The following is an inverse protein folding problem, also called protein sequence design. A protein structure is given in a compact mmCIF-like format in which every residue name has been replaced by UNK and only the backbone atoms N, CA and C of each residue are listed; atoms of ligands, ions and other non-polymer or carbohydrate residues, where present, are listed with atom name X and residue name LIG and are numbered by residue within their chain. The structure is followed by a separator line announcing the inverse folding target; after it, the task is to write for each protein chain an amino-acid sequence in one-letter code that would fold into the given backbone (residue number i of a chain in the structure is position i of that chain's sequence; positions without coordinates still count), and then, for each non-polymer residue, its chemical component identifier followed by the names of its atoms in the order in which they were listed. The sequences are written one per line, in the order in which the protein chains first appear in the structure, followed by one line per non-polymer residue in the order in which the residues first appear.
data_IF_133414817122
#
_entry.id   IF_133414817122
#
_cell.length_a   1.000
_cell.length_b   1.000
_cell.length_c   1.000
_cell.angle_alpha   90.00
_cell.angle_beta   90.00
_cell.angle_gamma   90.00
#
_symmetry.space_group_name_H-M   'P 1'
#
loop_
_entity.id
_entity.type
_entity.pdbx_description
1 polymer ?
#
# COMPACT_ATOMS: atom_id res chain seq x y z
N UNK A 1 -11.75 -9.66 13.43
CA UNK A 1 -11.62 -11.74 13.23
C UNK A 1 -13.03 -12.09 13.02
N UNK A 2 -14.28 -11.95 13.10
CA UNK A 2 -15.37 -12.39 13.18
C UNK A 2 -15.84 -13.08 12.31
N UNK A 3 -15.50 -12.30 11.34
CA UNK A 3 -15.91 -13.51 9.74
C UNK A 3 -15.44 -14.52 9.93
N UNK A 4 -14.19 -15.13 10.33
CA UNK A 4 -13.20 -16.17 10.79
C UNK A 4 -12.55 -16.73 9.11
N UNK A 5 -12.77 -16.02 7.94
CA UNK A 5 -12.11 -15.98 6.57
C UNK A 5 -11.09 -15.29 6.19
N UNK A 6 -10.06 -14.42 7.07
CA UNK A 6 -8.58 -13.96 7.17
C UNK A 6 -8.19 -14.51 6.48
N UNK A 7 -7.13 -13.90 5.03
CA UNK A 7 -5.90 -15.36 4.89
C UNK A 7 -4.88 -14.25 5.04
N UNK A 8 -5.07 -13.13 4.73
CA UNK A 8 -3.69 -12.43 5.60
C UNK A 8 -3.97 -11.11 6.01
N UNK A 9 -3.20 -10.85 6.98
CA UNK A 9 -3.22 -9.91 8.31
C UNK A 9 -1.88 -9.40 8.35
N UNK A 10 -1.52 -8.08 7.88
CA UNK A 10 -0.75 -6.65 8.37
C UNK A 10 -0.15 -6.85 9.45
N UNK A 11 1.80 -6.72 9.41
CA UNK A 11 2.41 -6.98 10.65
C UNK A 11 1.97 -8.01 11.57
N UNK A 12 1.33 -9.30 11.18
CA UNK A 12 1.07 -10.56 11.57
C UNK A 12 2.48 -11.62 11.76
N UNK A 13 2.95 -12.19 12.49
CA UNK A 13 4.05 -13.01 12.41
C UNK A 13 3.49 -14.51 11.36
N UNK A 14 3.91 -15.07 10.59
CA UNK A 14 3.80 -16.31 9.95
C UNK A 14 3.02 -17.44 10.83
N UNK A 15 3.99 -17.39 12.10
CA UNK A 15 3.71 -18.69 13.24
C UNK A 15 2.10 -18.44 13.78
N UNK A 16 1.84 -17.14 14.05
CA UNK A 16 0.78 -16.83 14.66
C UNK A 16 -0.18 -16.56 13.33
N UNK A 17 -0.75 -17.15 12.36
CA UNK A 17 -1.65 -16.72 11.56
C UNK A 17 -2.92 -16.26 11.52
N UNK A 18 -3.83 -15.44 11.10
CA UNK A 18 -5.07 -15.14 11.63
C UNK A 18 -6.28 -16.52 11.47
N UNK A 19 -7.27 -15.94 11.85
CA UNK A 19 -8.38 -16.67 11.92
C UNK A 19 -8.76 -16.88 10.65
N UNK A 20 -9.19 -18.21 10.22
CA UNK A 20 -9.06 -18.30 8.61
C UNK A 20 -9.80 -19.72 8.40
N UNK A 21 -10.98 -20.39 9.16
CA UNK A 21 -11.45 -21.54 9.40
C UNK A 21 -12.57 -21.78 8.46
N UNK A 22 -13.28 -20.59 7.83
CA UNK A 22 -14.34 -19.85 6.98
C UNK A 22 -13.85 -19.70 5.79
N UNK A 23 -12.70 -19.94 5.47
CA UNK A 23 -12.11 -20.42 3.71
C UNK A 23 -12.52 -21.17 2.43
N UNK A 24 -13.43 -21.75 2.62
CA UNK A 24 -14.58 -22.73 1.66
C UNK A 24 -15.39 -21.54 0.85
N UNK A 25 -14.69 -20.82 0.21
CA UNK A 25 -15.52 -19.02 -0.45
C UNK A 25 -14.98 -19.10 -1.94
N UNK A 26 -15.92 -19.01 -2.63
CA UNK A 26 -15.30 -18.78 -4.00
C UNK A 26 -14.83 -16.90 -4.00
N UNK A 27 -13.21 -16.83 -4.48
CA UNK A 27 -12.80 -16.04 -5.19
C UNK A 27 -13.95 -14.84 -5.93
N UNK A 28 -14.13 -13.67 -5.86
CA UNK A 28 -15.04 -12.54 -6.36
C UNK A 28 -13.53 -11.54 -7.02
N UNK A 29 -14.68 -11.27 -8.41
CA UNK A 29 -13.54 -10.30 -8.86
C UNK A 29 -14.93 -9.12 -9.90
N UNK A 30 -14.21 -7.99 -9.80
CA UNK A 30 -14.77 -7.38 -10.96
C UNK A 30 -14.25 -6.94 -12.02
N UNK A 31 -14.95 -7.16 -13.24
CA UNK A 31 -14.43 -6.89 -14.75
C UNK A 31 -14.53 -5.45 -14.89
N UNK A 32 -13.78 -4.59 -15.53
CA UNK A 32 -13.90 -3.39 -16.44
C UNK A 32 -13.36 -3.31 -17.60
N UNK A 33 -14.33 -3.43 -18.33
CA UNK A 33 -14.38 -3.56 -19.78
C UNK A 33 -14.44 -2.33 -20.36
N UNK A 34 -13.03 -1.86 -20.62
CA UNK A 34 -12.32 -0.09 -21.21
C UNK A 34 -13.57 -0.12 -22.53
N UNK A 35 -13.56 -1.00 -23.00
CA UNK A 35 -14.02 -1.17 -24.70
C UNK A 35 -15.20 -0.80 -24.75
N UNK A 36 -16.30 -0.51 -23.34
CA UNK A 36 -17.52 -0.33 -23.47
C UNK A 36 -18.12 1.17 -22.14
N UNK A 37 -16.52 1.21 -21.60
CA UNK A 37 -16.83 2.74 -20.84
C UNK A 37 -17.16 4.06 -22.09
N UNK A 38 -17.93 4.48 -21.34
CA UNK A 38 -18.64 5.37 -21.91
C UNK A 38 -18.21 7.27 -21.08
N UNK A 39 -17.63 7.24 -19.85
CA UNK A 39 -16.63 7.99 -19.16
C UNK A 39 -17.91 8.77 -18.20
N UNK A 40 -19.26 8.41 -18.08
CA UNK A 40 -20.52 8.82 -17.60
C UNK A 40 -19.91 9.48 -16.35
N UNK A 41 -18.99 8.70 -15.39
CA UNK A 41 -18.38 8.81 -14.12
C UNK A 41 -19.54 8.50 -13.01
N UNK A 42 -20.56 7.84 -13.20
CA UNK A 42 -21.70 7.50 -12.61
C UNK A 42 -21.31 6.34 -11.36
N UNK A 43 -19.90 5.79 -11.85
CA UNK A 43 -19.47 4.84 -10.99
C UNK A 43 -18.70 5.47 -9.90
N UNK A 44 -18.14 7.00 -9.87
CA UNK A 44 -17.77 7.66 -9.04
C UNK A 44 -19.06 7.83 -8.35
N UNK A 45 -19.91 9.11 -8.78
CA UNK A 45 -21.27 9.50 -7.85
C UNK A 45 -21.88 8.06 -7.01
N UNK A 46 -22.44 6.75 -7.05
CA UNK A 46 -22.76 5.57 -6.67
C UNK A 46 -21.64 4.92 -5.32
N UNK A 47 -20.46 5.41 -6.06
CA UNK A 47 -19.62 5.00 -5.02
C UNK A 47 -19.60 5.70 -3.77
N UNK A 48 -19.34 7.46 -3.94
CA UNK A 48 -19.38 8.39 -3.21
C UNK A 48 -20.96 8.22 -2.29
N UNK A 49 -21.86 8.09 -3.11
CA UNK A 49 -23.32 7.94 -2.41
C UNK A 49 -23.17 6.38 -1.39
N UNK A 50 -23.21 5.66 -1.89
CA UNK A 50 -23.10 3.96 -1.10
C UNK A 50 -22.00 4.82 0.11
N UNK A 51 -21.19 4.50 -0.12
CA UNK A 51 -19.90 4.71 1.17
C UNK A 51 -20.04 5.98 1.98
N UNK A 52 -21.25 7.04 1.93
CA UNK A 52 -21.19 7.99 2.43
C UNK A 52 -19.88 9.13 2.87
N UNK A 53 -19.65 9.17 1.76
CA UNK A 53 -18.11 10.14 1.71
C UNK A 53 -18.35 11.12 0.21
N UNK A 54 -18.09 12.53 0.63
CA UNK A 54 -18.02 13.76 -0.44
C UNK A 54 -16.47 14.35 -0.70
N UNK A 55 -16.10 14.53 -1.54
CA UNK A 55 -14.73 15.45 -1.87
C UNK A 55 -15.38 16.58 -2.05
N UNK A 56 -14.41 17.26 -1.95
CA UNK A 56 -14.43 18.95 -2.25
C UNK A 56 -14.66 18.80 -3.64
N UNK A 57 -15.55 20.32 -4.30
CA UNK A 57 -15.88 20.90 -5.17
C UNK A 57 -14.73 21.38 -5.91
N UNK A 58 -13.92 20.44 -6.56
CA UNK A 58 -12.75 20.68 -7.39
C UNK A 58 -12.97 21.69 -8.55
N UNK A 59 -11.80 22.11 -9.21
CA UNK A 59 -11.92 23.17 -10.64
C UNK A 59 -11.36 22.37 -11.88
N UNK A 60 -12.03 22.70 -12.63
CA UNK A 60 -11.48 22.40 -14.34
C UNK A 60 -10.15 22.83 -15.04
N UNK A 61 -9.38 21.97 -15.34
CA UNK A 61 -7.78 22.34 -15.15
C UNK A 61 -7.27 22.32 -16.82
N UNK A 62 -8.70 22.29 -17.64
CA UNK A 62 -8.44 21.65 -19.16
C UNK A 62 -8.80 20.50 -19.47
N UNK A 63 -9.22 19.63 -18.82
CA UNK A 63 -9.36 18.18 -18.53
C UNK A 63 -10.43 17.77 -18.41
N UNK A 64 -11.59 16.36 -18.08
CA UNK A 64 -12.61 16.15 -17.98
C UNK A 64 -12.54 15.21 -16.68
N UNK A 65 -11.31 15.01 -16.32
CA UNK A 65 -10.91 14.61 -15.42
C UNK A 65 -10.99 14.90 -13.89
N UNK A 66 -12.11 14.73 -13.22
CA UNK A 66 -12.39 15.43 -11.93
C UNK A 66 -13.20 14.71 -10.92
N UNK A 67 -12.44 14.61 -9.97
CA UNK A 67 -11.51 14.85 -9.11
C UNK A 67 -10.58 14.05 -10.04
N UNK A 68 -8.97 15.00 -9.82
CA UNK A 68 -8.46 14.69 -9.86
C UNK A 68 -7.25 13.44 -10.51
N UNK A 69 -7.33 13.02 -8.91
CA UNK A 69 -6.53 11.89 -8.64
C UNK A 69 -7.82 11.41 -6.95
N UNK A 70 -7.86 10.01 -6.90
CA UNK A 70 -8.04 9.42 -5.76
C UNK A 70 -7.84 10.48 -4.39
N UNK A 71 -8.48 10.29 -3.49
CA UNK A 71 -8.29 10.68 -2.32
C UNK A 71 -9.31 10.03 -1.17
N UNK A 72 -8.97 10.42 -0.09
CA UNK A 72 -9.94 9.77 0.92
C UNK A 72 -11.54 9.81 1.03
N UNK A 73 -11.70 11.32 0.11
CA UNK A 73 -13.21 10.92 0.31
C UNK A 73 -13.63 10.45 -1.55
N UNK A 74 -12.68 10.25 -2.34
CA UNK A 74 -12.70 9.55 -3.21
C UNK A 74 -12.11 8.80 -4.40
N UNK A 75 -12.48 7.26 -4.00
CA UNK A 75 -12.54 5.93 -3.54
C UNK A 75 -11.96 5.21 -5.05
N UNK A 76 -12.27 5.84 -5.95
CA UNK A 76 -12.75 5.46 -7.62
C UNK A 76 -12.43 7.11 -8.33
N UNK A 77 -11.81 7.45 -9.26
CA UNK A 77 -12.21 8.13 -10.46
C UNK A 77 -11.76 7.70 -11.99
N UNK A 78 -12.43 8.93 -13.07
CA UNK A 78 -12.32 8.60 -13.86
C UNK A 78 -11.11 8.81 -14.40
N UNK A 79 -10.02 8.51 -15.21
CA UNK A 79 -8.62 8.69 -15.94
C UNK A 79 -9.63 9.05 -17.46
N UNK A 80 -9.17 10.20 -18.09
CA UNK A 80 -9.11 9.74 -19.52
C UNK A 80 -7.71 10.04 -20.43
N UNK A 81 -7.53 9.95 -21.76
CA UNK A 81 -6.27 9.80 -22.36
C UNK A 81 -6.46 9.79 -23.81
N UNK A 82 -6.64 11.32 -24.51
CA UNK A 82 -6.50 11.55 -25.68
C UNK A 82 -5.18 10.76 -26.38
N UNK A 83 -5.11 9.79 -27.39
CA UNK A 83 -4.10 9.10 -27.86
C UNK A 83 -4.17 9.00 -29.55
N UNK A 84 -3.51 9.15 -30.13
CA UNK A 84 -3.27 8.84 -31.68
C UNK A 84 -2.52 7.75 -31.87
N UNK A 85 -3.26 6.10 -32.05
CA UNK A 85 -3.06 5.06 -32.36
C UNK A 85 -3.56 4.66 -33.86
N UNK A 86 -2.16 4.11 -34.48
CA UNK A 86 -2.28 3.83 -36.10
C UNK A 86 -2.98 5.15 -36.89
N UNK A 87 -2.57 6.40 -36.39
CA UNK A 87 -3.36 7.54 -36.71
C UNK A 87 -4.29 7.75 -36.94
N UNK A 88 -5.07 7.12 -35.93
CA UNK A 88 -6.23 7.50 -35.66
C UNK A 88 -6.44 8.05 -33.89
N UNK A 89 -6.96 9.38 -34.18
CA UNK A 89 -7.70 9.92 -32.41
C UNK A 89 -8.27 9.04 -31.58
N UNK A 90 -7.96 8.14 -30.76
CA UNK A 90 -9.07 7.84 -29.79
C UNK A 90 -8.55 8.31 -28.36
N UNK A 91 -9.65 7.85 -27.91
CA UNK A 91 -10.38 8.64 -26.56
C UNK A 91 -10.33 7.41 -25.56
N UNK A 92 -9.42 6.89 -24.75
CA UNK A 92 -9.19 6.07 -24.27
C UNK A 92 -9.58 6.37 -22.75
N UNK A 93 -10.82 5.60 -22.13
CA UNK A 93 -10.94 5.93 -20.57
C UNK A 93 -11.03 4.87 -19.83
N UNK A 94 -10.40 5.20 -18.23
CA UNK A 94 -11.00 4.26 -17.50
C UNK A 94 -11.21 3.85 -16.07
N UNK A 95 -11.61 3.44 -15.31
CA UNK A 95 -12.09 3.39 -14.36
C UNK A 95 -10.49 3.36 -13.47
N UNK A 96 -10.33 4.53 -12.05
CA UNK A 96 -9.52 3.86 -11.55
C UNK A 96 -9.48 3.55 -10.06
N UNK A 97 -9.33 2.85 -9.27
CA UNK A 97 -8.97 2.71 -7.92
C UNK A 97 -8.58 1.34 -7.71
N UNK A 98 -8.87 0.76 -6.15
CA UNK A 98 -7.98 -0.09 -5.70
C UNK A 98 -8.17 -1.46 -6.77
N UNK A 99 -7.14 -2.50 -7.21
CA UNK A 99 -7.03 -3.53 -7.82
C UNK A 99 -7.57 -4.92 -6.76
N UNK A 100 -7.42 -4.55 -5.56
CA UNK A 100 -7.31 -5.65 -4.83
C UNK A 100 -6.75 -6.76 -5.07
N UNK A 101 -5.03 -6.49 -5.15
CA UNK A 101 -4.39 -7.31 -5.21
C UNK A 101 -4.45 -8.87 -4.86
N UNK A 102 -4.07 -10.19 -5.48
CA UNK A 102 -3.34 -10.90 -4.74
C UNK A 102 -2.79 -11.32 -3.66
N UNK A 103 -1.28 -10.57 -4.20
CA UNK A 103 -0.37 -10.49 -2.99
C UNK A 103 -0.45 -8.73 -2.83
N UNK A 104 -0.66 -8.53 -1.82
CA UNK A 104 -1.33 -6.98 -1.83
C UNK A 104 0.30 -6.35 -1.32
N UNK A 105 0.71 -5.14 -1.97
CA UNK A 105 2.39 -5.03 -1.66
C UNK A 105 1.86 -3.31 -0.53
N UNK A 106 0.46 -2.88 -0.10
CA UNK A 106 0.11 -2.33 0.76
C UNK A 106 0.18 -3.21 2.56
N UNK A 107 -0.54 -4.09 2.23
CA UNK A 107 -0.34 -4.91 3.41
C UNK A 107 0.81 -5.43 3.53
N UNK A 108 1.86 -5.82 2.78
CA UNK A 108 3.10 -6.27 3.16
C UNK A 108 4.23 -5.30 3.86
N UNK A 109 4.08 -4.32 3.19
CA UNK A 109 4.31 -2.49 3.64
C UNK A 109 3.99 -1.98 4.71
N UNK A 110 2.66 -2.15 5.73
CA UNK A 110 2.39 -1.93 6.15
C UNK A 110 2.77 -2.81 7.70
N UNK A 111 3.35 -1.69 8.52
CA UNK A 111 3.69 -1.85 9.66
C UNK A 111 2.88 -2.42 10.97
N UNK A 112 1.29 -1.89 11.13
CA UNK A 112 0.91 -1.97 12.12
C UNK A 112 -0.10 -3.26 11.73
N UNK A 113 -0.35 -3.83 13.18
CA UNK A 113 -0.96 -5.01 13.34
C UNK A 113 -2.74 -5.35 12.96
N UNK A 114 -2.94 -5.72 11.78
CA UNK A 114 -4.00 -5.89 11.71
C UNK A 114 -4.95 -4.25 10.86
N UNK A 115 -3.92 -3.77 10.78
CA UNK A 115 -4.84 -2.80 9.69
C UNK A 115 -5.30 -2.57 8.17
N UNK A 116 -4.81 -3.75 7.68
CA UNK A 116 -5.43 -4.14 6.41
C UNK A 116 -4.73 -5.76 6.52
N UNK A 117 -6.04 -6.13 6.00
CA UNK A 117 -6.43 -7.72 5.71
C UNK A 117 -6.43 -8.28 4.35
N UNK A 118 -6.81 -9.30 4.07
CA UNK A 118 -7.12 -9.92 3.00
C UNK A 118 -7.93 -11.00 3.35
N UNK A 119 -9.65 -10.65 2.83
CA UNK A 119 -10.56 -11.67 2.95
C UNK A 119 -10.66 -13.44 2.06
N UNK A 120 -10.91 -14.51 2.39
CA UNK A 120 -10.72 -15.55 1.33
C UNK A 120 -11.16 -15.42 0.04
N UNK A 121 -12.40 -14.59 0.20
CA UNK A 121 -13.04 -14.09 -1.09
C UNK A 121 -12.40 -13.31 -2.56
N UNK A 122 -10.91 -12.77 -1.78
CA UNK A 122 -9.80 -11.60 -2.66
C UNK A 122 -9.93 -10.51 -2.10
N UNK A 123 -10.87 -9.56 -1.04
CA UNK A 123 -10.99 -8.65 -0.89
C UNK A 123 -10.25 -8.36 0.10
N UNK A 124 -9.00 -7.25 -0.28
CA UNK A 124 -8.35 -6.49 0.54
C UNK A 124 -8.96 -5.15 1.07
N UNK A 125 -8.97 -5.30 2.24
CA UNK A 125 -9.55 -3.81 3.11
C UNK A 125 -8.66 -3.39 4.50
N UNK A 126 -9.27 -2.50 4.79
CA UNK A 126 -8.25 -1.36 5.97
C UNK A 126 -9.26 -1.72 7.02
N UNK A 127 -8.78 -2.15 8.17
CA UNK A 127 -9.20 -2.07 9.28
C UNK A 127 -9.04 -0.65 10.09
N UNK A 128 -9.69 0.59 9.85
CA UNK A 128 -9.40 1.71 10.58
C UNK A 128 -8.92 1.63 11.61
N UNK A 129 -9.39 0.86 12.77
CA UNK A 129 -9.12 0.99 14.42
C UNK A 129 -7.81 0.77 14.28
N UNK A 130 -6.96 -0.09 13.51
CA UNK A 130 -5.34 -0.17 13.51
C UNK A 130 -4.88 0.48 13.07
N UNK A 131 -5.31 1.75 12.04
CA UNK A 131 -4.40 2.46 11.00
C UNK A 131 -3.50 3.50 12.25
N UNK A 132 -2.34 3.81 11.79
CA UNK A 132 -1.47 4.42 12.68
C UNK A 132 -1.24 5.95 11.86
N UNK A 133 -1.86 6.21 10.38
CA UNK A 133 -1.25 7.41 9.36
C UNK A 133 -0.27 7.28 8.91
N UNK A 134 1.07 5.90 9.01
CA UNK A 134 2.36 6.14 8.30
C UNK A 134 2.54 5.86 6.88
N UNK A 135 1.49 6.08 6.37
CA UNK A 135 1.66 6.30 4.77
C UNK A 135 2.73 5.05 3.83
N UNK A 136 2.96 3.98 4.55
CA UNK A 136 3.59 2.89 4.08
C UNK A 136 3.15 1.98 3.24
N UNK A 137 1.54 2.24 3.46
CA UNK A 137 0.60 1.49 2.29
C UNK A 137 0.79 2.22 1.08
N UNK A 138 0.62 3.39 0.70
CA UNK A 138 0.53 4.30 0.16
C UNK A 138 2.68 4.01 -1.12
N UNK A 139 3.53 3.75 -0.57
CA UNK A 139 4.67 3.93 -1.33
C UNK A 139 4.39 2.25 -1.55
N UNK A 140 3.73 1.21 -0.25
CA UNK A 140 4.00 -0.03 -1.37
C UNK A 140 2.87 -0.47 -2.32
N UNK A 141 2.08 -0.22 -2.38
CA UNK A 141 1.67 -0.18 -3.39
C UNK A 141 1.84 0.21 -4.83
N UNK A 142 1.91 -0.99 -5.64
CA UNK A 142 2.54 -0.73 -7.12
C UNK A 142 1.32 0.43 -8.03
N UNK A 143 0.11 0.56 -7.68
CA UNK A 143 -0.98 1.43 -8.46
C UNK A 143 -1.29 2.46 -7.56
N UNK A 144 -0.42 2.90 -6.75
CA UNK A 144 -0.50 4.26 -5.63
C UNK A 144 -1.62 4.54 -5.60
N UNK A 145 -2.84 3.45 -4.74
CA UNK A 145 -3.92 3.66 -4.84
C UNK A 145 -4.34 4.40 -3.50
N UNK A 146 -3.64 3.80 -1.94
CA UNK A 146 -4.08 4.32 -1.24
C UNK A 146 -3.91 5.58 -1.03
N UNK A 147 -5.05 6.78 0.07
CA UNK A 147 -5.21 7.80 0.14
C UNK A 147 -4.82 8.39 1.91
N UNK A 148 -4.28 9.05 2.41
CA UNK A 148 -4.35 9.51 4.29
C UNK A 148 -5.78 10.37 4.33
N UNK A 149 -6.49 10.12 4.76
CA UNK A 149 -7.70 11.35 4.98
C UNK A 149 -6.86 12.02 6.26
N UNK A 150 -6.46 13.45 6.32
CA UNK A 150 -6.09 14.56 7.01
C UNK A 150 -6.99 14.75 8.35
N UNK A 151 -8.32 14.49 8.48
CA UNK A 151 -9.36 14.47 9.14
C UNK A 151 -8.73 13.71 10.66
N UNK A 152 -8.37 12.44 9.81
CA UNK A 152 -8.58 11.15 11.04
C UNK A 152 -7.26 10.57 11.09
N UNK A 153 -5.96 10.91 10.20
CA UNK A 153 -4.80 10.11 10.30
C UNK A 153 -5.07 8.75 9.32
N UNK A 154 -5.93 8.41 8.89
CA UNK A 154 -6.21 7.08 8.29
C UNK A 154 -6.24 7.03 6.94
N UNK A 155 -5.85 5.85 6.59
CA UNK A 155 -5.59 5.70 4.94
C UNK A 155 -7.16 4.74 4.23
N UNK A 156 -7.32 5.26 3.62
CA UNK A 156 -9.12 4.96 2.95
C UNK A 156 -8.58 4.22 1.11
N UNK A 157 -9.28 3.70 0.55
CA UNK A 157 -9.37 3.70 -0.98
C UNK A 157 -10.69 2.45 -0.87
N UNK A 158 -11.07 2.25 -2.15
CA UNK A 158 -12.06 0.62 -2.40
C UNK A 158 -12.23 0.16 -1.66
N UNK A 159 -12.99 -0.39 -1.39
CA UNK A 159 -13.39 -1.98 0.12
C UNK A 159 -14.11 -2.72 -1.39
N UNK A 160 -14.54 -2.82 -2.44
CA UNK A 160 -14.64 -4.04 -3.31
C UNK A 160 -16.25 -3.46 -2.91
N UNK A 161 -16.76 -2.77 -2.05
CA UNK A 161 -17.86 -3.00 -1.52
C UNK A 161 -18.50 -3.91 -0.54
N UNK A 162 -17.07 -4.57 0.43
CA UNK A 162 -17.50 -5.57 1.04
C UNK A 162 -18.60 -5.41 1.89
N UNK A 163 -18.94 -4.99 2.56
CA UNK A 163 -20.31 -4.45 3.13
C UNK A 163 -21.55 -5.33 2.24
N UNK A 164 -21.46 -4.67 1.15
CA UNK A 164 -22.61 -5.44 -0.20
C UNK A 164 -22.34 -6.62 0.08
N UNK A 165 -20.97 -6.80 -0.35
CA UNK A 165 -20.56 -8.45 -0.87
C UNK A 165 -20.65 -9.48 -0.07
N UNK A 166 -20.70 -8.92 0.81
CA UNK A 166 -20.69 -9.85 2.57
C UNK A 166 -22.30 -10.71 2.54
N UNK A 167 -23.26 -9.71 2.11
CA UNK A 167 -24.54 -9.88 2.29
C UNK A 167 -25.03 -10.11 0.46
N UNK A 168 -24.34 -10.94 -0.56
CA UNK A 168 -24.86 -11.32 -1.40
C UNK A 168 -25.16 -10.13 -2.95
N UNK A 169 -24.64 -9.11 -2.18
CA UNK A 169 -24.90 -7.76 -3.01
C UNK A 169 -23.38 -7.50 -4.09
N UNK A 170 -24.00 -7.49 -5.24
CA UNK A 170 -23.17 -6.57 -6.12
C UNK A 170 -22.59 -4.99 -5.51
N UNK A 171 -21.53 -4.57 -6.37
CA UNK A 171 -20.57 -3.35 -5.64
C UNK A 171 -21.62 -2.12 -6.01
N UNK A 172 -21.70 -1.13 -5.43
CA UNK A 172 -22.56 0.09 -6.25
C UNK A 172 -22.36 0.67 -7.38
N UNK A 173 -20.87 0.28 -7.57
CA UNK A 173 -20.04 1.00 -8.68
C UNK A 173 -20.55 0.17 -10.16
N UNK A 174 -20.94 -1.17 -9.79
CA UNK A 174 -21.19 -2.34 -10.71
C UNK A 174 -22.13 -2.35 -11.31
N UNK A 175 -23.02 -1.93 -10.42
CA UNK A 175 -25.11 -1.93 -10.50
C UNK A 175 -25.61 -0.90 -11.35
N UNK A 176 -24.45 0.53 -11.01
CA UNK A 176 -24.98 1.76 -11.41
C UNK A 176 -24.34 1.81 -12.91
N UNK A 177 -23.68 0.91 -13.24
CA UNK A 177 -22.94 0.91 -14.68
C UNK A 177 -24.02 0.95 -16.25
N UNK A 178 -23.88 2.26 -16.79
CA UNK A 178 -25.03 2.04 -17.35
C UNK A 178 -24.70 1.47 -18.81
N UNK A 179 -24.24 0.91 -19.21
CA UNK A 179 -23.42 1.09 -20.56
C UNK A 179 -23.13 -0.63 -20.03
N UNK A 180 -23.25 -1.62 -18.90
CA UNK A 180 -22.36 -2.63 -18.35
C UNK A 180 -21.05 -2.65 -18.83
N UNK A 181 -20.28 -1.74 -18.84
CA UNK A 181 -18.88 -1.78 -18.89
C UNK A 181 -17.63 -2.13 -17.38
N UNK A 182 -18.60 -2.50 -16.66
CA UNK A 182 -18.50 -3.09 -14.99
C UNK A 182 -19.16 -4.50 -14.82
N UNK A 183 -18.50 -5.52 -14.65
CA UNK A 183 -19.03 -6.75 -14.18
C UNK A 183 -18.80 -6.87 -12.59
N UNK A 184 -19.23 -7.73 -12.04
CA UNK A 184 -19.11 -8.35 -11.15
C UNK A 184 -19.49 -10.23 -10.74
N UNK A 185 -18.87 -10.69 -10.38
CA UNK A 185 -18.67 -11.97 -10.26
C UNK A 185 -17.63 -13.01 -9.76
N UNK A 186 -18.19 -14.39 -9.72
CA UNK A 186 -16.69 -15.18 -9.55
C UNK A 186 -15.59 -14.74 -10.03
N UNK A 187 -14.14 -14.69 -9.42
CA UNK A 187 -13.15 -14.87 -10.39
C UNK A 187 -12.90 -15.40 -11.91
N UNK A 188 -13.35 -16.92 -11.66
CA UNK A 188 -13.51 -17.34 -13.05
C UNK A 188 -14.38 -17.36 -13.86
N UNK A 189 -15.68 -16.84 -13.64
CA UNK A 189 -16.50 -16.06 -14.62
C UNK A 189 -16.12 -15.36 -15.37
N UNK A 190 -15.70 -13.69 -14.62
CA UNK A 190 -15.22 -13.01 -14.79
C UNK A 190 -13.72 -12.97 -15.76
N UNK A 191 -12.96 -13.83 -15.42
CA UNK A 191 -11.60 -14.46 -16.51
C UNK A 191 -12.38 -14.94 -17.94
N UNK A 192 -13.54 -15.81 -17.96
CA UNK A 192 -14.17 -16.40 -18.92
C UNK A 192 -15.09 -15.01 -19.50
N UNK A 193 -15.67 -15.04 -19.06
CA UNK A 193 -16.28 -13.30 -19.53
C UNK A 193 -15.47 -12.30 -20.47
N UNK A 194 -13.95 -12.07 -20.15
CA UNK A 194 -12.53 -11.21 -20.75
C UNK A 194 -12.19 -12.23 -21.85
N UNK A 195 -12.50 -13.41 -21.62
CA UNK A 195 -11.94 -14.37 -22.83
C UNK A 195 -12.86 -13.96 -23.73
N UNK A 196 -13.81 -13.89 -23.78
CA UNK A 196 -14.98 -14.07 -24.85
C UNK A 196 -14.98 -12.42 -25.45
N UNK A 197 -14.87 -11.59 -24.70
CA UNK A 197 -14.49 -10.31 -24.91
C UNK A 197 -13.33 -10.05 -25.62
N UNK A 198 -12.28 -10.24 -25.16
CA UNK A 198 -11.10 -10.55 -26.22
C UNK A 198 -11.07 -10.94 -27.57
N UNK A 199 -11.40 -11.75 -27.48
CA UNK A 199 -11.66 -12.77 -28.90
C UNK A 199 -12.82 -12.34 -29.64
N UNK A 200 -13.98 -11.18 -29.08
CA UNK A 200 -14.55 -10.38 -29.87
C UNK A 200 -13.91 -8.82 -30.71
N UNK A 201 -13.16 -8.53 -29.37
CA UNK A 201 -12.20 -7.43 -29.99
C UNK A 201 -11.04 -7.80 -31.01
N UNK A 202 -10.43 -8.55 -31.13
CA UNK A 202 -9.39 -9.53 -32.52
C UNK A 202 -10.26 -9.29 -33.21
N UNK A 203 -11.65 -9.64 -33.48
CA UNK A 203 -12.13 -9.59 -34.39
C UNK A 203 -12.83 -8.56 -35.30
N UNK A 204 -12.74 -7.59 -34.47
CA UNK A 204 -13.03 -6.26 -34.85
C UNK A 204 -11.43 -4.97 -35.37
N UNK A 205 -10.15 -5.87 -35.12
CA UNK A 205 -9.28 -5.33 -35.46
C UNK A 205 -8.33 -4.88 -34.48
N UNK A 206 -8.86 -5.17 -33.11
CA UNK A 206 -7.59 -4.93 -31.89
C UNK A 206 -7.25 -6.31 -31.74
N UNK A 207 -5.76 -6.48 -32.52
CA UNK A 207 -5.22 -7.55 -32.08
C UNK A 207 -4.30 -7.90 -30.90
N UNK A 208 -3.84 -6.50 -30.36
CA UNK A 208 -3.58 -6.37 -29.30
C UNK A 208 -4.25 -6.47 -27.75
N UNK A 209 -5.57 -6.77 -28.04
CA UNK A 209 -6.75 -6.45 -26.79
C UNK A 209 -6.58 -8.06 -26.24
N UNK A 210 -6.96 -8.11 -24.88
CA UNK A 210 -6.23 -8.59 -23.54
C UNK A 210 -6.99 -8.35 -22.52
N UNK A 211 -6.74 -9.19 -21.66
CA UNK A 211 -7.13 -9.01 -20.25
C UNK A 211 -5.77 -8.41 -19.43
N UNK A 212 -6.05 -7.73 -18.84
CA UNK A 212 -4.85 -7.31 -17.81
C UNK A 212 -5.54 -7.59 -16.39
N UNK A 213 -4.90 -8.75 -16.03
CA UNK A 213 -4.62 -9.39 -14.71
C UNK A 213 -3.39 -9.78 -14.20
N UNK A 214 -2.61 -8.44 -13.83
CA UNK A 214 -1.63 -8.84 -13.52
C UNK A 214 -0.34 -9.71 -12.90
N UNK A 215 0.64 -10.81 -13.57
CA UNK A 215 1.07 -11.78 -12.40
C UNK A 215 1.82 -11.05 -11.46
N UNK A 216 2.65 -10.28 -11.89
CA UNK A 216 3.23 -9.67 -10.77
C UNK A 216 3.31 -9.39 -9.84
N UNK A 217 1.80 -9.32 -9.21
CA UNK A 217 1.01 -9.34 -8.00
C UNK A 217 0.18 -10.52 -7.29
N UNK A 218 0.48 -11.11 -7.99
CA UNK A 218 -0.55 -12.88 -8.25
C UNK A 218 -1.49 -12.81 -8.80
N UNK A 219 -1.71 -11.76 -9.80
CA UNK A 219 -3.45 -11.62 -10.23
C UNK A 219 -3.71 -10.17 -9.22
N UNK A 220 -5.45 -10.18 -9.72
CA UNK A 220 -6.01 -8.91 -9.10
C UNK A 220 -7.19 -9.78 -9.21
N UNK A 221 -8.40 -8.71 -7.83
CA UNK A 221 -9.82 -9.05 -8.17
C UNK A 221 -10.43 -7.81 -8.53
N UNK A 222 -9.71 -6.91 -9.52
CA UNK A 222 -10.32 -6.05 -10.17
C UNK A 222 -9.50 -6.26 -11.44
N UNK A 223 -9.62 -6.26 -12.48
CA UNK A 223 -8.81 -6.66 -14.12
C UNK A 223 -9.82 -5.89 -14.61
N UNK A 224 -9.31 -5.47 -15.81
CA UNK A 224 -9.63 -4.79 -16.98
C UNK A 224 -9.76 -5.74 -18.16
N UNK A 225 -10.51 -5.33 -19.28
CA UNK A 225 -10.02 -6.12 -20.75
C UNK A 225 -9.72 -4.36 -21.24
N UNK A 226 -8.68 -4.67 -22.31
CA UNK A 226 -8.21 -3.44 -22.45
C UNK A 226 -7.94 -3.55 -24.66
N UNK A 227 -8.20 -2.56 -25.11
CA UNK A 227 -8.04 -2.69 -26.59
C UNK A 227 -6.75 -2.59 -27.14
N UNK A 228 -5.31 -1.98 -26.45
CA UNK A 228 -4.15 -2.25 -26.30
C UNK A 228 -3.59 -3.10 -25.04
N UNK A 229 -3.48 -4.02 -25.20
CA UNK A 229 -2.98 -4.72 -23.69
C UNK A 229 -1.62 -4.63 -23.73
N UNK A 230 -1.38 -4.77 -24.98
CA UNK A 230 0.42 -4.75 -25.22
C UNK A 230 0.83 -2.72 -24.66
N UNK A 231 0.12 -1.89 -24.56
CA UNK A 231 0.21 -0.66 -23.99
C UNK A 231 -0.92 -0.41 -22.52
N UNK A 232 -0.23 -0.40 -21.80
CA UNK A 232 -1.47 -0.22 -20.89
C UNK A 232 -1.33 1.07 -20.49
N UNK A 233 0.35 1.47 -20.02
CA UNK A 233 0.71 2.92 -20.07
C UNK A 233 -0.62 4.03 -21.15
N UNK A 234 -1.30 4.04 -21.90
CA UNK A 234 -1.51 4.45 -22.81
C UNK A 234 -3.04 4.49 -21.76
N UNK A 235 -3.35 4.26 -21.04
CA UNK A 235 -4.71 4.12 -20.07
C UNK A 235 -4.35 5.36 -18.89
N UNK A 236 -3.98 6.27 -19.34
CA UNK A 236 -3.39 7.48 -18.19
C UNK A 236 -2.78 6.63 -17.28
N UNK A 237 -1.48 6.32 -17.83
CA UNK A 237 -0.15 5.83 -16.77
C UNK A 237 -0.58 3.95 -15.83
N UNK A 238 -1.48 3.40 -16.31
CA UNK A 238 -1.58 1.75 -15.92
C UNK A 238 -0.30 0.90 -16.05
N UNK A 239 0.36 0.39 -14.93
CA UNK A 239 1.38 0.10 -14.80
C UNK A 239 1.51 -1.08 -16.08
N UNK A 240 2.73 -1.46 -16.63
CA UNK A 240 2.34 -2.90 -17.69
C UNK A 240 2.72 -3.78 -16.89
N UNK A 241 4.14 -3.51 -16.00
CA UNK A 241 4.42 -5.11 -15.06
C UNK A 241 4.20 -4.93 -13.86
N UNK A 242 3.39 -4.41 -13.08
CA UNK A 242 3.58 -3.91 -11.64
C UNK A 242 3.70 -5.17 -10.76
N UNK A 243 5.30 -5.19 -10.09
CA UNK A 243 5.62 -6.05 -9.14
C UNK A 243 5.83 -4.78 -7.77
N UNK A 244 5.97 -5.59 -6.39
CA UNK A 244 6.03 -4.95 -5.44
C UNK A 244 7.57 -4.73 -5.75
N UNK A 245 7.98 -3.30 -4.75
CA UNK A 245 8.62 -2.84 -5.20
C UNK A 245 10.45 -4.03 -4.51
N UNK A 246 11.48 -4.34 -5.06
CA UNK A 246 12.39 -5.15 -4.63
C UNK A 246 12.88 -4.76 -3.32
N UNK A 247 13.51 -3.35 -3.20
CA UNK A 247 13.60 -2.72 -1.83
C UNK A 247 12.34 -2.63 -0.95
N UNK A 248 11.66 -2.69 -1.16
CA UNK A 248 10.03 -2.87 -0.17
C UNK A 248 9.63 -4.37 0.11
N UNK A 249 10.13 -5.45 -0.53
CA UNK A 249 10.27 -6.98 -0.42
C UNK A 249 11.43 -7.00 0.60
N UNK A 250 13.19 -6.96 0.22
CA UNK A 250 13.98 -7.00 0.87
C UNK A 250 13.45 -6.15 2.47
N UNK A 251 13.41 -5.00 2.61
CA UNK A 251 12.98 -4.73 4.29
C UNK A 251 12.16 -5.32 4.81
N UNK A 252 11.25 -5.29 4.08
CA UNK A 252 10.01 -6.02 4.96
C UNK A 252 10.30 -7.59 4.66
N UNK A 253 11.24 -8.08 4.07
CA UNK A 253 11.46 -9.80 4.18
C UNK A 253 12.62 -10.00 5.17
N UNK A 254 13.73 -10.40 4.17
CA UNK A 254 14.99 -11.01 5.13
C UNK A 254 15.66 -10.05 5.79
N UNK A 255 15.55 -8.72 5.57
CA UNK A 255 16.47 -7.73 6.87
C UNK A 255 15.72 -7.94 8.32
N UNK A 256 14.16 -8.22 8.40
CA UNK A 256 14.21 -8.30 9.96
C UNK A 256 14.55 -9.06 10.46
N UNK A 257 14.66 -10.50 10.07
CA UNK A 257 15.37 -11.68 10.77
C UNK A 257 16.53 -11.31 10.50
N UNK A 258 17.43 -11.03 9.85
CA UNK A 258 18.53 -10.55 9.76
C UNK A 258 19.34 -9.65 11.27
N UNK A 259 18.63 -8.46 11.23
CA UNK A 259 18.11 -7.67 12.24
C UNK A 259 17.84 -7.87 13.58
N UNK A 260 17.45 -9.06 13.66
CA UNK A 260 17.15 -9.49 14.97
C UNK A 260 18.32 -10.48 15.59
N UNK A 261 18.95 -11.20 14.17
CA UNK A 261 19.75 -11.92 14.54
C UNK A 261 21.53 -11.15 15.41
N UNK A 262 21.15 -10.01 14.78
CA UNK A 262 22.47 -9.00 14.89
C UNK A 262 22.30 -8.81 16.19
N UNK A 263 20.72 -8.15 16.66
CA UNK A 263 20.92 -8.07 17.95
C UNK A 263 21.22 -8.92 18.80
N UNK A 264 20.59 -10.24 18.82
CA UNK A 264 20.64 -11.33 19.85
C UNK A 264 22.81 -11.13 20.12
N UNK A 265 23.34 -11.41 18.65
CA UNK A 265 24.61 -11.67 18.89
C UNK A 265 25.30 -10.44 19.27
N UNK A 266 24.74 -9.51 19.23
CA UNK A 266 25.34 -8.15 19.69
C UNK A 266 25.41 -8.31 21.42
N UNK A 267 24.17 -8.54 21.83
CA UNK A 267 23.52 -8.62 23.52
C UNK A 267 24.43 -9.42 23.72
N UNK A 268 24.53 -11.08 23.21
CA UNK A 268 25.06 -11.85 23.82
C UNK A 268 26.67 -11.60 23.84
N UNK A 269 27.42 -11.35 22.53
CA UNK A 269 29.16 -10.35 22.97
C UNK A 269 29.33 -9.24 23.98
N UNK A 270 28.06 -8.48 24.14
CA UNK A 270 28.16 -7.63 25.40
C UNK A 270 28.23 -8.53 26.80
N UNK A 271 27.33 -9.00 27.20
CA UNK A 271 27.08 -10.39 27.73
C UNK A 271 28.54 -10.68 28.44
N UNK A 272 29.25 -11.45 27.10
CA UNK A 272 30.17 -12.04 27.52
C UNK A 272 31.73 -11.08 27.12
N UNK A 273 31.57 -10.45 27.00
CA UNK A 273 32.58 -8.80 26.95
C UNK A 273 32.64 -8.48 28.37
N UNK A 274 31.41 -8.40 29.37
CA UNK A 274 31.16 -8.16 30.47
C UNK A 274 32.03 -9.06 31.19
N UNK A 275 31.25 -10.28 31.19
CA UNK A 275 31.79 -11.16 32.17
C UNK A 275 33.02 -11.42 31.94
N UNK A 276 33.97 -11.60 30.91
CA UNK A 276 35.31 -12.09 30.55
C UNK A 276 36.34 -11.16 30.75
N UNK A 277 35.92 -9.68 30.42
CA UNK A 277 36.82 -8.69 30.59
C UNK A 277 36.64 -7.97 32.10
N UNK A 278 35.14 -8.18 32.35
CA UNK A 278 35.21 -7.13 33.77
C UNK A 278 34.77 -5.52 32.92
N UNK A 279 34.38 -4.81 34.42
CA UNK A 279 34.08 -3.12 34.62
C UNK A 279 35.57 -2.73 34.53
N UNK A 280 35.94 -1.50 33.39
CA UNK A 280 36.52 -0.44 33.21
C UNK A 280 36.78 -0.02 34.51
N UNK A 281 37.36 -0.22 35.71
CA UNK A 281 37.58 0.53 36.72
C UNK A 281 39.10 1.38 36.60
N UNK A 282 39.09 2.37 37.30
CA UNK A 282 40.31 3.49 37.03
C UNK A 282 41.39 2.30 38.50
N UNK A 283 42.24 2.54 38.21
CA UNK A 283 43.15 1.59 38.65
C UNK A 283 43.80 2.71 39.88
N UNK A 284 44.13 2.38 41.18
CA UNK A 284 44.58 3.07 42.12
C UNK A 284 45.87 4.28 42.17
N UNK A 285 46.73 3.67 41.21
CA UNK A 285 47.43 4.49 40.74
C UNK A 285 47.30 5.67 39.70
N UNK A 286 45.89 5.40 38.68
CA UNK A 286 45.87 6.69 38.08
C UNK A 286 44.30 7.17 38.62
N UNK A 287 44.06 6.46 40.05
CA UNK A 287 43.38 7.73 41.02
C UNK A 287 43.93 8.28 41.65
N UNK A 288 45.01 7.67 42.29
CA UNK A 288 46.21 8.93 42.84
C UNK A 288 47.14 9.54 42.30
N UNK A 289 47.36 9.29 41.01
CA UNK A 289 47.62 10.69 39.48
C UNK A 289 47.00 11.63 39.31
N UNK A 290 45.38 11.17 39.46
CA UNK A 290 44.09 12.73 38.94
C UNK A 290 43.96 12.85 40.57
N UNK A 291 44.64 12.46 41.86
CA UNK A 291 43.83 13.35 42.90
C UNK A 291 44.88 13.98 43.04
N UNK A 292 46.82 13.57 42.84
CA UNK A 292 47.83 14.63 42.99
C UNK A 292 47.90 15.62 41.54
N UNK A 293 47.07 15.33 40.40
CA UNK A 293 47.06 16.61 39.63
C UNK A 293 45.82 17.36 40.19
N UNK A 294 45.00 17.01 40.56
CA UNK A 294 43.60 18.04 41.23
C UNK A 294 44.36 18.77 42.66
N UNK A 295 45.34 18.25 43.30
CA UNK A 295 45.90 18.77 44.43
C UNK A 295 46.86 20.08 44.15
N UNK A 296 47.66 19.81 42.53
CA UNK A 296 48.14 20.69 41.94
C UNK A 296 48.05 21.77 41.14
N UNK A 297 46.77 21.61 40.72
CA UNK A 297 46.09 22.23 40.03
C UNK A 297 45.79 23.65 41.01
N UNK A 298 45.07 23.19 42.13
CA UNK A 298 44.43 24.04 43.40
C UNK A 298 46.20 24.46 43.97
N UNK A 299 47.17 24.11 44.17
CA UNK A 299 48.18 25.19 44.80
C UNK A 299 48.57 26.29 43.77
N UNK A 300 48.52 25.46 42.09
CA UNK A 300 48.86 26.73 41.34
C UNK A 300 47.86 27.84 41.31
N UNK A 301 46.77 27.14 41.35
CA UNK A 301 45.74 28.93 41.67
C UNK A 301 45.48 29.32 42.94
N UNK A 302 46.18 28.81 44.06
CA UNK A 302 46.17 29.45 45.08
C UNK A 302 47.80 30.34 45.58
N UNK A 303 49.07 29.99 44.36
CA UNK A 303 50.12 30.73 44.44
C UNK A 303 49.77 32.00 43.37
N UNK A 304 48.67 32.10 42.31
CA UNK A 304 48.31 33.25 41.60
C UNK A 304 47.71 34.43 42.61
N UNK A 305 47.31 33.75 44.16
CA UNK A 305 46.36 34.57 44.68
C UNK A 305 46.89 35.06 45.62
N UNK A 306 48.22 34.48 46.06
CA UNK A 306 49.54 35.48 46.87
C UNK A 306 50.27 36.27 45.99
N UNK A 307 50.51 36.07 44.64
CA UNK A 307 51.29 36.62 44.08
C UNK A 307 50.56 37.86 43.59
N UNK A 308 49.15 38.18 43.66
CA UNK A 308 48.05 39.09 43.53
C UNK A 308 47.48 40.29 44.86
N UNK A 309 48.14 39.74 45.30
CA UNK A 309 48.69 40.75 46.53
C UNK A 309 49.54 41.99 47.29
N UNK A 310 50.81 41.88 46.56
CA UNK A 310 52.14 42.16 46.75
C UNK A 310 52.17 43.68 45.60
N UNK A 311 51.21 43.98 45.29
CA UNK A 311 51.28 45.02 44.49
C UNK A 311 50.39 45.93 44.93
N UNK A 312 50.30 46.94 45.90
CA UNK A 312 49.66 48.14 46.28
C UNK A 312 50.66 49.41 46.84
#
# INVERSE_FOLDING_TARGET
MQSQDIIRRSATNSLTPPAQVRDFKEEVAKLIDVTTCIGCKACQVACSEWNDIRDKIGTNVGVYDNPTDLTAKSWTVMRFSEVEENGKFEWLIRKDGCMHCYDPGCLKACPSEGAIVQYKNGIVDFQSEHCIGCGYCIAGCPFNIPRINKEDNRAYKCTLCVDRVEVGQEPACVKTCPTGAIHFGSKEDMTALAGDRVAELKTRGYNNAGLYDPEGVGGTHVMYVLHHADKPQLYHGLPDNPTISPTVTFWKGIWKPLAAVGFAATFAAAIFHYVGIGPNRVSKKEEEEALKDIQDSKSSETSKSVEGEDQK
#
